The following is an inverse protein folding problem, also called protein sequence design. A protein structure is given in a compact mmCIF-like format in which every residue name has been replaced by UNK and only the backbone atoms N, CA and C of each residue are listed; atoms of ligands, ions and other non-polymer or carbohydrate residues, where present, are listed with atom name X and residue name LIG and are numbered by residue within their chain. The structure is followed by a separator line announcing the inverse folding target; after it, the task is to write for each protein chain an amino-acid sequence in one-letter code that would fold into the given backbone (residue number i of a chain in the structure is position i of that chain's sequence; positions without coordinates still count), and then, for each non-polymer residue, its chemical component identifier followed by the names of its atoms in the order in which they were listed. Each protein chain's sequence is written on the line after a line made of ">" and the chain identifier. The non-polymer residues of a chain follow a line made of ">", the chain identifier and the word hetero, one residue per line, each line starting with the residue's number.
data_IF_620692462084
#
_entry.id   IF_620692462084
#
_cell.length_a   1.000
_cell.length_b   1.000
_cell.length_c   1.000
_cell.angle_alpha   90.00
_cell.angle_beta   90.00
_cell.angle_gamma   90.00
#
_symmetry.space_group_name_H-M   'P 1'
#
loop_
_entity.id
_entity.type
_entity.pdbx_description
1 polymer ?
#
# COMPACT_ATOMS: atom_id res chain seq x y z
N UNK A 1 -21.73 -6.06 1.84
CA UNK A 1 -21.02 -6.48 0.58
C UNK A 1 -19.70 -7.03 1.26
N UNK A 2 -19.32 -7.68 1.45
CA UNK A 2 -18.20 -8.56 1.74
C UNK A 2 -17.48 -8.66 0.16
N UNK A 3 -16.49 -7.81 0.19
CA UNK A 3 -15.65 -8.11 -0.68
C UNK A 3 -14.63 -9.38 -0.65
N UNK A 4 -14.76 -10.12 -1.80
CA UNK A 4 -13.92 -11.22 -1.97
C UNK A 4 -12.55 -10.69 -1.99
N UNK A 5 -11.50 -11.60 -0.83
CA UNK A 5 -9.98 -10.44 -0.94
C UNK A 5 -9.20 -11.71 -1.39
N UNK A 6 -8.06 -11.54 -2.25
CA UNK A 6 -7.08 -12.49 -2.80
C UNK A 6 -5.72 -11.98 -1.42
N UNK A 7 -5.11 -13.06 -0.65
CA UNK A 7 -4.34 -12.63 -0.41
C UNK A 7 -2.75 -12.57 -0.84
N UNK A 8 -2.90 -13.49 -1.75
CA UNK A 8 -1.89 -13.82 -2.87
C UNK A 8 -1.86 -12.11 -3.40
N UNK A 9 -2.60 -11.94 -3.97
CA UNK A 9 -2.98 -10.49 -4.91
C UNK A 9 -2.52 -9.33 -4.03
N UNK A 10 -3.00 -8.91 -2.80
CA UNK A 10 -2.24 -8.61 -2.16
C UNK A 10 -0.98 -8.26 -1.97
N UNK A 11 -0.51 -9.39 -1.63
CA UNK A 11 1.20 -9.77 -1.67
C UNK A 11 1.81 -8.90 -2.33
N UNK A 12 1.46 -9.48 -4.12
CA UNK A 12 1.68 -8.86 -5.24
C UNK A 12 1.84 -7.46 -5.01
N UNK A 13 1.03 -6.76 -4.76
CA UNK A 13 0.59 -5.75 -4.73
C UNK A 13 1.55 -5.02 -3.94
N UNK A 14 2.01 -5.70 -2.89
CA UNK A 14 3.26 -4.71 -1.71
C UNK A 14 4.19 -4.84 -2.37
N UNK A 15 4.69 -5.40 -3.55
CA UNK A 15 5.62 -5.86 -4.56
C UNK A 15 5.77 -5.01 -5.48
N UNK A 16 4.95 -4.37 -5.89
CA UNK A 16 4.54 -3.39 -7.30
C UNK A 16 4.55 -2.39 -6.39
N UNK A 17 4.32 -2.15 -4.83
CA UNK A 17 3.88 -0.90 -4.37
C UNK A 17 5.42 -0.42 -4.11
N UNK A 18 6.73 -1.68 -3.53
CA UNK A 18 7.68 -1.36 -2.98
C UNK A 18 8.38 -1.16 -4.49
N UNK A 19 8.71 -2.02 -5.61
CA UNK A 19 9.45 -1.42 -6.56
C UNK A 19 9.13 -0.03 -7.20
N UNK A 20 7.72 -0.14 -7.50
CA UNK A 20 7.10 1.26 -8.40
C UNK A 20 7.61 2.56 -7.24
N UNK A 21 7.61 2.66 -5.68
CA UNK A 21 8.11 3.58 -5.22
C UNK A 21 9.20 4.06 -5.10
N UNK A 22 10.42 2.58 -5.49
CA UNK A 22 11.97 3.03 -5.41
C UNK A 22 12.34 3.86 -6.99
N UNK A 23 11.35 3.78 -8.10
CA UNK A 23 11.39 3.89 -9.32
C UNK A 23 11.09 5.40 -9.17
N UNK A 24 9.72 5.88 -8.46
CA UNK A 24 9.16 6.95 -8.44
C UNK A 24 10.77 7.66 -7.66
N UNK A 25 10.78 7.65 -6.40
CA UNK A 25 11.88 7.85 -5.65
C UNK A 25 12.96 8.52 -6.26
N UNK A 26 13.42 7.61 -7.40
CA UNK A 26 14.66 7.92 -8.70
C UNK A 26 14.44 9.28 -9.42
N UNK A 27 13.62 8.76 -10.32
CA UNK A 27 12.66 9.27 -11.14
C UNK A 27 12.23 11.08 -10.39
N UNK A 28 12.14 11.34 -9.33
CA UNK A 28 12.02 12.28 -9.13
C UNK A 28 12.92 13.29 -7.58
N UNK A 29 13.97 11.98 -7.46
CA UNK A 29 15.15 12.36 -6.79
C UNK A 29 14.69 12.52 -4.73
N UNK A 30 13.55 11.96 -4.47
CA UNK A 30 13.10 11.92 -3.75
C UNK A 30 12.61 10.84 -2.52
N UNK A 31 13.39 10.82 -1.39
CA UNK A 31 13.28 9.69 -0.64
C UNK A 31 12.26 9.18 0.02
N UNK A 32 11.30 10.06 0.40
CA UNK A 32 10.43 10.22 1.20
C UNK A 32 9.40 8.75 0.67
N UNK A 33 9.32 9.24 -0.63
CA UNK A 33 8.15 8.04 -1.54
C UNK A 33 8.03 7.11 -1.23
N UNK A 34 9.02 6.33 -0.99
CA UNK A 34 8.94 4.39 -0.38
C UNK A 34 7.89 4.44 0.83
N UNK A 35 8.59 4.94 1.34
CA UNK A 35 7.78 5.07 3.60
C UNK A 35 6.26 5.78 3.03
N UNK A 36 6.10 6.81 2.16
CA UNK A 36 4.82 7.79 2.25
C UNK A 36 3.84 6.17 1.41
N UNK A 37 3.96 5.47 0.14
CA UNK A 37 3.53 4.57 -0.39
C UNK A 37 2.88 3.34 0.37
N UNK A 38 4.11 2.59 1.35
CA UNK A 38 4.10 1.99 2.55
C UNK A 38 2.73 2.34 3.53
N UNK A 39 2.93 3.44 3.54
CA UNK A 39 1.57 3.96 4.92
C UNK A 39 0.53 4.48 3.89
N UNK A 40 0.16 4.47 2.96
CA UNK A 40 -0.98 4.45 1.98
C UNK A 40 -1.18 2.99 1.86
N UNK A 41 -0.71 2.38 1.46
CA UNK A 41 -0.84 0.46 0.76
C UNK A 41 -1.36 -0.17 2.64
N UNK A 42 -1.15 0.40 3.81
CA UNK A 42 -1.77 0.77 5.21
C UNK A 42 -2.81 0.65 5.31
N UNK A 43 -2.97 1.86 4.81
CA UNK A 43 -4.40 2.39 5.04
C UNK A 43 -5.22 2.35 4.46
N UNK A 44 -4.64 1.18 2.79
CA UNK A 44 -5.72 0.97 1.77
C UNK A 44 -6.17 -0.66 2.38
N UNK A 45 -5.00 -1.63 3.36
CA UNK A 45 -5.15 -2.39 4.22
C UNK A 45 -6.45 -2.71 5.14
N UNK A 46 -6.34 -1.33 5.78
CA UNK A 46 -7.45 -1.40 7.11
C UNK A 46 -8.62 -0.95 6.59
N UNK A 47 -8.90 0.30 5.06
CA UNK A 47 -9.66 0.11 4.58
C UNK A 47 -11.22 -1.03 4.04
N UNK A 48 -9.93 -2.05 3.19
CA UNK A 48 -10.32 -3.41 2.52
C UNK A 48 -10.62 -4.38 3.58
N UNK A 49 -10.36 -4.41 4.80
CA UNK A 49 -10.93 -5.26 5.97
C UNK A 49 -11.81 -5.08 7.10
N UNK A 50 -12.38 -3.38 6.40
CA UNK A 50 -13.39 -2.65 7.27
C UNK A 50 -13.19 -2.25 9.07
N UNK A 51 -11.53 -2.16 9.34
CA UNK A 51 -11.14 -2.70 10.52
C UNK A 51 -11.30 -0.76 10.52
N UNK A 52 -12.37 -0.28 10.67
CA UNK A 52 -12.41 1.01 11.05
C UNK A 52 -12.21 1.44 12.38
N UNK A 53 -11.91 0.78 13.34
CA UNK A 53 -11.24 1.08 14.60
C UNK A 53 -10.11 1.35 14.73
N UNK A 54 -9.14 1.05 13.43
CA UNK A 54 -7.59 1.83 13.82
C UNK A 54 -7.30 3.11 13.04
N UNK A 55 -8.47 3.68 12.38
CA UNK A 55 -8.68 4.82 11.71
C UNK A 55 -8.58 6.29 12.47
N UNK A 56 -8.94 5.80 13.87
CA UNK A 56 -8.97 6.79 15.11
C UNK A 56 -7.90 6.50 15.83
#
# INVERSE_FOLDING_TARGET
>A
MRIEVSLTELADMLTSVIEGSIVVSRVFSTQAVLAEQLLQYRTYLRLLFNDASLLL
#
